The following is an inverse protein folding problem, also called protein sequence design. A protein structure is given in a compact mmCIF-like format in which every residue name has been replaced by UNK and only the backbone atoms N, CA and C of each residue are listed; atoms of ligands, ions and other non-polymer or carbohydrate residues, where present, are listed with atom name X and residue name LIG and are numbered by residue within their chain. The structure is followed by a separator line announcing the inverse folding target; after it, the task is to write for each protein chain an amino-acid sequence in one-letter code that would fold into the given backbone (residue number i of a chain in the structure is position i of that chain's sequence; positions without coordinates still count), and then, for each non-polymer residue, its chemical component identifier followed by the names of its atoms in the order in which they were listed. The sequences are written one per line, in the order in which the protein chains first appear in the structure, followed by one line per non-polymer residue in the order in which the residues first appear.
data_IF_313374770473
#
_entry.id   IF_313374770473
#
_cell.length_a   1.000
_cell.length_b   1.000
_cell.length_c   1.000
_cell.angle_alpha   90.00
_cell.angle_beta   90.00
_cell.angle_gamma   90.00
#
_symmetry.space_group_name_H-M   'P 1'
#
loop_
_entity.id
_entity.type
_entity.pdbx_description
1 polymer ?
2 polymer ?
#
loop_
_entity_poly.entity_id
_entity_poly.type
_entity_poly.pdbx_seq_one_letter_code
_entity_poly.pdbx_strand_id
2 'polydeoxyribonucleotide' '(GNG)(DT)(DA)(DA)(DA)(DA)' ?
#
# COMPACT_ATOMS: atom_id res chain seq x y z
N UNK A 1 -15.41 8.53 -23.59
CA UNK A 1 -15.95 7.96 -22.33
C UNK A 1 -14.91 7.09 -21.64
N UNK A 2 -15.16 6.78 -20.36
CA UNK A 2 -14.26 5.99 -19.52
C UNK A 2 -12.87 6.61 -19.38
N UNK A 3 -12.05 6.03 -18.49
CA UNK A 3 -10.70 6.50 -18.25
C UNK A 3 -9.70 5.86 -19.22
N UNK A 4 -10.16 4.84 -19.98
CA UNK A 4 -9.37 4.06 -20.94
C UNK A 4 -8.19 3.29 -20.30
N UNK A 5 -7.81 3.65 -19.08
CA UNK A 5 -6.73 3.01 -18.35
C UNK A 5 -7.31 2.33 -17.11
N UNK A 6 -6.72 1.20 -16.73
CA UNK A 6 -7.13 0.43 -15.57
C UNK A 6 -5.97 0.31 -14.58
N UNK A 7 -6.21 -0.26 -13.40
CA UNK A 7 -5.15 -0.41 -12.41
C UNK A 7 -4.11 -1.43 -12.86
N UNK A 8 -4.48 -2.33 -13.79
CA UNK A 8 -3.55 -3.33 -14.27
C UNK A 8 -2.41 -2.67 -15.06
N UNK A 9 -2.74 -1.69 -15.90
CA UNK A 9 -1.74 -1.02 -16.73
C UNK A 9 -0.96 -0.02 -15.90
N UNK A 10 -1.53 0.46 -14.80
CA UNK A 10 -0.83 1.36 -13.90
C UNK A 10 0.32 0.60 -13.22
N UNK A 11 0.13 -0.69 -12.96
CA UNK A 11 1.12 -1.50 -12.28
C UNK A 11 2.26 -1.89 -13.22
N UNK A 12 1.96 -2.13 -14.50
CA UNK A 12 3.01 -2.52 -15.43
C UNK A 12 3.95 -1.34 -15.68
N UNK A 13 3.42 -0.12 -15.67
CA UNK A 13 4.22 1.08 -15.90
C UNK A 13 5.26 1.26 -14.80
N UNK A 14 4.89 1.06 -13.53
CA UNK A 14 5.84 1.24 -12.44
C UNK A 14 6.88 0.11 -12.43
N UNK A 15 6.59 -1.04 -13.05
CA UNK A 15 7.61 -2.07 -13.22
C UNK A 15 8.63 -1.64 -14.28
N UNK A 16 8.22 -0.80 -15.26
CA UNK A 16 9.11 -0.26 -16.27
C UNK A 16 9.93 0.91 -15.74
N UNK A 17 9.56 1.43 -14.57
CA UNK A 17 10.29 2.51 -13.92
C UNK A 17 9.50 3.82 -13.91
N UNK A 18 8.28 3.81 -14.45
CA UNK A 18 7.42 4.98 -14.45
C UNK A 18 6.70 5.07 -13.10
N UNK A 19 7.35 5.71 -12.12
CA UNK A 19 6.80 5.91 -10.80
C UNK A 19 5.61 6.87 -10.85
N UNK A 20 5.45 7.57 -11.97
CA UNK A 20 4.34 8.48 -12.17
C UNK A 20 3.02 7.72 -12.20
N UNK A 21 3.04 6.45 -12.63
CA UNK A 21 1.84 5.64 -12.63
C UNK A 21 1.57 5.13 -11.22
N UNK A 22 2.62 4.81 -10.46
CA UNK A 22 2.48 4.41 -9.08
C UNK A 22 1.94 5.57 -8.25
N UNK A 23 2.31 6.82 -8.57
CA UNK A 23 1.84 7.97 -7.83
C UNK A 23 0.33 8.11 -7.98
N UNK A 24 -0.18 7.86 -9.19
CA UNK A 24 -1.61 7.95 -9.46
C UNK A 24 -2.34 6.71 -8.94
N UNK A 25 -1.60 5.61 -8.76
CA UNK A 25 -2.14 4.36 -8.26
C UNK A 25 -2.19 4.37 -6.73
N UNK A 26 -1.28 5.11 -6.09
CA UNK A 26 -1.23 5.20 -4.63
C UNK A 26 -2.38 6.05 -4.13
N UNK A 27 -2.54 7.28 -4.63
CA UNK A 27 -3.56 8.19 -4.13
C UNK A 27 -4.97 7.60 -4.32
N UNK A 28 -5.12 6.70 -5.29
CA UNK A 28 -6.39 6.05 -5.57
C UNK A 28 -6.74 5.06 -4.47
N UNK A 29 -5.79 4.18 -4.13
CA UNK A 29 -6.00 3.18 -3.10
C UNK A 29 -5.66 3.71 -1.71
N UNK A 30 -5.06 4.89 -1.61
CA UNK A 30 -4.72 5.52 -0.35
C UNK A 30 -5.99 5.72 0.49
N UNK A 31 -7.16 5.81 -0.16
CA UNK A 31 -8.42 5.92 0.54
C UNK A 31 -8.90 4.55 1.02
N UNK A 32 -8.61 3.49 0.26
CA UNK A 32 -9.08 2.15 0.59
C UNK A 32 -8.14 1.42 1.55
N UNK A 33 -6.84 1.58 1.35
CA UNK A 33 -5.83 0.93 2.17
C UNK A 33 -5.83 1.53 3.57
N UNK A 34 -6.21 2.81 3.67
CA UNK A 34 -6.27 3.50 4.95
C UNK A 34 -7.50 3.11 5.75
N UNK A 35 -8.59 2.75 5.05
CA UNK A 35 -9.80 2.30 5.73
C UNK A 35 -9.57 0.93 6.37
N UNK A 36 -8.66 0.15 5.80
CA UNK A 36 -8.35 -1.18 6.33
C UNK A 36 -7.51 -1.08 7.58
N UNK A 37 -6.45 -0.28 7.55
CA UNK A 37 -5.50 -0.23 8.67
C UNK A 37 -5.94 0.69 9.79
N UNK A 38 -6.87 1.62 9.54
CA UNK A 38 -7.42 2.47 10.60
C UNK A 38 -8.13 1.62 11.64
N UNK A 39 -8.44 0.36 11.30
CA UNK A 39 -9.08 -0.60 12.17
C UNK A 39 -8.08 -1.25 13.14
N UNK A 40 -6.78 -1.04 12.91
CA UNK A 40 -5.73 -1.64 13.72
C UNK A 40 -4.86 -0.60 14.42
N UNK A 41 -4.82 0.63 13.93
CA UNK A 41 -4.05 1.71 14.54
C UNK A 41 -4.91 2.98 14.62
N UNK A 42 -4.66 3.83 15.63
CA UNK A 42 -5.41 5.06 15.82
C UNK A 42 -5.21 6.02 14.65
N UNK A 43 -6.20 6.87 14.41
CA UNK A 43 -6.21 7.80 13.28
C UNK A 43 -5.06 8.81 13.37
N UNK A 44 -4.39 8.90 14.52
CA UNK A 44 -3.27 9.81 14.70
C UNK A 44 -1.97 9.24 14.13
N UNK A 45 -1.92 7.92 13.88
CA UNK A 45 -0.75 7.26 13.36
C UNK A 45 -1.06 6.50 12.06
N UNK A 46 -2.34 6.44 11.67
CA UNK A 46 -2.73 5.64 10.53
C UNK A 46 -2.14 6.12 9.20
N UNK A 47 -1.95 7.43 8.93
CA UNK A 47 -1.39 7.86 7.66
C UNK A 47 0.09 7.48 7.56
N UNK A 48 0.74 7.25 8.70
CA UNK A 48 2.14 6.86 8.72
C UNK A 48 2.30 5.36 8.44
N UNK A 49 1.30 4.56 8.83
CA UNK A 49 1.32 3.13 8.56
C UNK A 49 0.92 2.87 7.11
N UNK A 50 0.06 3.74 6.55
CA UNK A 50 -0.37 3.62 5.16
C UNK A 50 0.78 3.93 4.21
N UNK A 51 1.61 4.92 4.54
CA UNK A 51 2.72 5.32 3.69
C UNK A 51 3.82 4.26 3.77
N UNK A 52 4.01 3.62 4.92
CA UNK A 52 5.01 2.59 5.03
C UNK A 52 4.59 1.38 4.19
N UNK A 53 3.29 1.13 4.11
CA UNK A 53 2.76 0.02 3.33
C UNK A 53 2.88 0.30 1.82
N UNK A 54 2.91 1.58 1.43
CA UNK A 54 3.09 1.95 0.04
C UNK A 54 4.56 1.94 -0.36
N UNK A 55 5.48 2.32 0.52
CA UNK A 55 6.90 2.21 0.24
C UNK A 55 7.28 0.74 0.14
N UNK A 56 6.65 -0.13 0.93
CA UNK A 56 6.84 -1.56 0.83
C UNK A 56 6.23 -2.10 -0.45
N UNK A 57 5.14 -1.49 -0.92
CA UNK A 57 4.49 -1.91 -2.15
C UNK A 57 5.31 -1.49 -3.38
N UNK A 58 6.07 -0.40 -3.29
CA UNK A 58 6.89 0.05 -4.41
C UNK A 58 8.08 -0.87 -4.59
N UNK A 59 8.81 -1.11 -3.49
CA UNK A 59 10.02 -1.92 -3.47
C UNK A 59 9.72 -3.38 -3.75
N UNK A 60 8.44 -3.77 -3.63
CA UNK A 60 7.98 -5.11 -3.95
C UNK A 60 7.13 -5.15 -5.21
N UNK A 61 6.85 -4.01 -5.83
CA UNK A 61 6.05 -3.97 -7.04
C UNK A 61 6.81 -4.54 -8.23
N UNK A 62 8.14 -4.45 -8.20
CA UNK A 62 8.99 -5.09 -9.20
C UNK A 62 9.10 -6.59 -8.95
N UNK A 63 8.49 -7.09 -7.86
CA UNK A 63 8.45 -8.50 -7.53
C UNK A 63 7.01 -9.01 -7.58
N UNK A 64 6.05 -8.09 -7.69
CA UNK A 64 4.65 -8.41 -7.82
C UNK A 64 4.37 -9.03 -9.19
N UNK A 65 3.48 -10.01 -9.22
CA UNK A 65 3.05 -10.63 -10.46
C UNK A 65 1.81 -9.90 -10.95
N UNK A 66 1.93 -9.21 -12.10
CA UNK A 66 0.83 -8.44 -12.66
C UNK A 66 -0.35 -9.35 -13.00
N UNK A 67 -0.10 -10.64 -13.17
CA UNK A 67 -1.11 -11.60 -13.53
C UNK A 67 -1.96 -12.03 -12.33
N UNK A 68 -1.80 -11.31 -11.20
CA UNK A 68 -2.53 -11.51 -9.97
C UNK A 68 -3.25 -10.22 -9.60
N UNK A 69 -4.09 -10.26 -8.57
CA UNK A 69 -4.89 -9.10 -8.16
C UNK A 69 -3.99 -8.02 -7.57
N UNK A 70 -4.12 -6.79 -8.06
CA UNK A 70 -3.36 -5.66 -7.55
C UNK A 70 -3.83 -5.22 -6.18
N UNK A 71 -5.15 -5.27 -5.92
CA UNK A 71 -5.71 -4.75 -4.69
C UNK A 71 -5.61 -5.74 -3.54
N UNK A 72 -5.87 -7.03 -3.78
CA UNK A 72 -5.80 -8.03 -2.72
C UNK A 72 -4.37 -8.14 -2.18
N UNK A 73 -3.38 -7.93 -3.06
CA UNK A 73 -1.99 -7.95 -2.66
C UNK A 73 -1.61 -6.63 -1.98
N UNK A 74 -2.33 -5.54 -2.29
CA UNK A 74 -2.07 -4.25 -1.66
C UNK A 74 -2.64 -4.21 -0.24
N UNK A 75 -3.84 -4.77 -0.06
CA UNK A 75 -4.51 -4.77 1.22
C UNK A 75 -3.81 -5.70 2.21
N UNK A 76 -3.20 -6.77 1.71
CA UNK A 76 -2.50 -7.73 2.54
C UNK A 76 -1.20 -7.12 3.09
N UNK A 77 -0.61 -6.18 2.36
CA UNK A 77 0.64 -5.55 2.77
C UNK A 77 0.38 -4.51 3.84
N UNK A 78 -0.74 -3.78 3.75
CA UNK A 78 -1.01 -2.71 4.69
C UNK A 78 -1.48 -3.24 6.04
N UNK A 79 -2.19 -4.38 6.06
CA UNK A 79 -2.64 -4.96 7.31
C UNK A 79 -1.53 -5.78 7.97
N UNK A 80 -0.56 -6.27 7.18
CA UNK A 80 0.59 -6.95 7.75
C UNK A 80 1.58 -5.91 8.27
N UNK A 81 1.64 -4.74 7.62
CA UNK A 81 2.43 -3.63 8.11
C UNK A 81 1.78 -3.06 9.36
N UNK A 82 0.48 -3.28 9.52
CA UNK A 82 -0.25 -2.80 10.68
C UNK A 82 0.10 -3.62 11.91
N UNK A 83 0.25 -4.95 11.78
CA UNK A 83 0.59 -5.77 12.93
C UNK A 83 2.01 -5.47 13.38
N UNK A 84 2.90 -5.17 12.44
CA UNK A 84 4.31 -4.92 12.74
C UNK A 84 4.48 -3.57 13.43
N UNK A 85 3.56 -2.63 13.20
CA UNK A 85 3.61 -1.35 13.90
C UNK A 85 3.15 -1.53 15.34
N UNK A 86 2.19 -2.43 15.56
CA UNK A 86 1.69 -2.73 16.89
C UNK A 86 2.76 -3.48 17.71
N UNK A 87 3.72 -4.11 17.03
CA UNK A 87 4.86 -4.73 17.69
C UNK A 87 5.95 -3.68 17.93
N UNK A 88 6.00 -2.67 17.06
CA UNK A 88 6.97 -1.60 17.18
C UNK A 88 6.57 -0.63 18.30
N UNK A 89 5.32 -0.68 18.77
CA UNK A 89 4.91 0.07 19.94
C UNK A 89 4.50 -0.87 21.08
N UNK A 90 4.49 -2.18 20.83
CA UNK A 90 4.20 -3.17 21.87
C UNK A 90 5.43 -3.41 22.74
N UNK A 91 6.61 -3.08 22.21
CA UNK A 91 7.88 -3.15 22.94
C UNK A 91 8.29 -1.76 23.44
N UNK A 92 7.37 -0.79 23.39
CA UNK A 92 7.60 0.60 23.73
C UNK A 92 7.74 0.79 25.24
N UNK A 93 7.30 -0.18 26.02
CA UNK A 93 7.36 -0.13 27.48
C UNK A 93 8.33 -1.19 28.03
N UNK A 94 8.97 -1.95 27.14
CA UNK A 94 9.90 -3.01 27.52
C UNK A 94 11.32 -2.46 27.63
N UNK A 95 12.19 -3.28 28.24
CA UNK A 95 13.59 -2.93 28.47
C UNK A 95 14.45 -4.18 28.39
#
# INVERSE_FOLDING_TARGET
MSEQLTDQVLVERVQKGDQKAFNLLVVRYQHKVASLVSRYVPSGDVPDVVQEAFIKAYRALDSFDINRKFSTWLYRIAVNTAKNYLVAQGRRLEL
#
